data_IF_294098392699
#
_entry.id   IF_294098392699
#
_cell.length_a   1.000
_cell.length_b   1.000
_cell.length_c   1.000
_cell.angle_alpha   90.00
_cell.angle_beta   90.00
_cell.angle_gamma   90.00
#
_symmetry.space_group_name_H-M   'P 1'
#
loop_
_entity.id
_entity.type
_entity.pdbx_description
1 polymer ?
#
# COMPACT_ATOMS: atom_id res chain seq x y z
N UNK A 1 -64.22 -15.38 -24.45
CA UNK A 1 -62.56 -15.68 -24.47
C UNK A 1 -61.64 -15.74 -25.28
N UNK A 2 -60.64 -14.18 -25.12
CA UNK A 2 -59.74 -14.22 -25.85
C UNK A 2 -59.35 -12.48 -25.77
N UNK A 3 -58.14 -12.29 -25.44
CA UNK A 3 -57.87 -11.41 -25.28
C UNK A 3 -57.15 -10.39 -23.75
N UNK A 4 -55.83 -11.37 -23.36
CA UNK A 4 -54.96 -10.51 -22.48
C UNK A 4 -53.65 -11.22 -22.38
N UNK A 5 -53.57 -11.81 -23.24
CA UNK A 5 -51.65 -12.59 -22.70
C UNK A 5 -50.35 -11.95 -24.01
N UNK A 6 -50.84 -10.94 -24.54
CA UNK A 6 -49.98 -10.56 -25.65
C UNK A 6 -49.02 -9.43 -24.70
N UNK A 7 -49.22 -8.57 -23.92
CA UNK A 7 -48.32 -7.20 -23.56
C UNK A 7 -47.44 -7.52 -22.91
N UNK A 8 -47.31 -8.92 -22.06
CA UNK A 8 -46.10 -9.45 -20.93
C UNK A 8 -45.19 -9.54 -21.42
N UNK A 9 -45.01 -10.33 -23.14
CA UNK A 9 -43.80 -10.98 -23.31
C UNK A 9 -42.81 -9.93 -24.30
N UNK A 10 -43.75 -9.03 -24.36
CA UNK A 10 -42.69 -7.98 -25.16
C UNK A 10 -42.02 -6.96 -23.92
N UNK A 11 -42.41 -6.71 -23.15
CA UNK A 11 -41.62 -5.99 -22.20
C UNK A 11 -40.94 -6.18 -21.24
N UNK A 12 -40.61 -7.71 -21.11
CA UNK A 12 -39.81 -8.65 -20.61
C UNK A 12 -39.12 -8.84 -21.39
N UNK A 13 -38.83 -8.78 -22.56
CA UNK A 13 -37.85 -8.89 -23.46
C UNK A 13 -37.26 -7.78 -23.86
N UNK A 14 -37.71 -6.73 -24.17
CA UNK A 14 -37.05 -5.34 -23.65
C UNK A 14 -36.34 -4.87 -22.52
N UNK A 15 -36.82 -5.03 -21.31
CA UNK A 15 -35.92 -4.86 -20.32
C UNK A 15 -34.67 -6.23 -19.95
N UNK A 16 -34.93 -6.99 -20.60
CA UNK A 16 -33.70 -8.08 -21.10
C UNK A 16 -32.55 -7.29 -22.06
N UNK A 17 -33.22 -6.96 -23.30
CA UNK A 17 -32.47 -6.65 -24.01
C UNK A 17 -31.56 -5.56 -23.57
N UNK A 18 -32.33 -4.48 -22.49
CA UNK A 18 -32.06 -3.16 -21.74
C UNK A 18 -30.53 -3.54 -20.63
N UNK A 19 -30.55 -4.32 -20.06
CA UNK A 19 -29.50 -5.17 -19.14
C UNK A 19 -29.08 -5.95 -19.98
N UNK A 20 -29.04 -6.66 -21.20
CA UNK A 20 -27.45 -6.65 -21.53
C UNK A 20 -27.26 -5.93 -22.78
N UNK A 21 -27.87 -4.87 -22.68
CA UNK A 21 -26.98 -3.54 -23.37
C UNK A 21 -26.23 -2.83 -22.70
N UNK A 22 -26.77 -2.61 -21.19
CA UNK A 22 -25.76 -2.32 -20.72
C UNK A 22 -24.53 -3.10 -19.80
N UNK A 23 -24.68 -4.42 -20.16
CA UNK A 23 -23.68 -5.69 -19.98
C UNK A 23 -22.61 -5.83 -20.97
N UNK A 24 -23.50 -5.26 -22.29
CA UNK A 24 -22.66 -5.06 -23.34
C UNK A 24 -21.72 -3.93 -23.73
N UNK A 25 -22.61 -2.44 -22.82
CA UNK A 25 -21.57 -1.54 -22.71
C UNK A 25 -20.75 -0.94 -22.38
N UNK A 26 -20.15 -2.19 -21.31
CA UNK A 26 -19.10 -2.14 -20.23
C UNK A 26 -17.92 -2.81 -21.08
N UNK A 27 -17.46 -3.67 -22.08
CA UNK A 27 -16.25 -4.44 -22.44
C UNK A 27 -15.67 -3.35 -23.59
N UNK A 28 -15.47 -2.34 -23.07
CA UNK A 28 -14.23 -1.26 -23.58
C UNK A 28 -13.36 -1.00 -22.40
N UNK A 29 -12.47 -2.26 -21.81
CA UNK A 29 -11.49 -1.70 -20.92
C UNK A 29 -10.66 -0.74 -21.50
N UNK A 30 -10.42 0.30 -20.86
CA UNK A 30 -9.47 1.44 -21.18
C UNK A 30 -8.67 1.57 -20.38
N UNK A 31 -7.19 1.67 -20.46
CA UNK A 31 -5.84 2.25 -19.47
C UNK A 31 -6.45 3.05 -18.72
N UNK A 32 -5.62 2.62 -17.22
CA UNK A 32 -5.75 3.62 -16.27
C UNK A 32 -4.94 5.18 -16.27
N UNK A 33 -5.72 5.87 -16.35
CA UNK A 33 -4.92 7.22 -16.75
C UNK A 33 -5.01 8.19 -15.09
N UNK A 34 -4.22 9.74 -15.55
CA UNK A 34 -4.31 9.88 -14.08
C UNK A 34 -4.25 11.65 -15.21
N UNK A 35 -4.44 12.71 -13.95
CA UNK A 35 -4.18 13.48 -14.05
C UNK A 35 -3.62 14.78 -12.75
N UNK A 36 -3.33 16.12 -12.49
CA UNK A 36 -3.08 16.87 -11.23
C UNK A 36 -3.63 15.99 -10.18
N UNK A 37 -4.97 15.79 -10.41
CA UNK A 37 -5.80 15.63 -9.13
C UNK A 37 -6.21 14.66 -8.48
N UNK A 38 -5.95 13.18 -9.27
CA UNK A 38 -6.18 11.92 -9.02
C UNK A 38 -6.10 11.17 -10.33
N UNK A 39 -5.92 9.23 -10.06
CA UNK A 39 -6.41 8.42 -10.69
C UNK A 39 -7.44 8.54 -11.36
N UNK A 40 -7.87 8.24 -12.27
CA UNK A 40 -8.96 8.30 -13.57
C UNK A 40 -9.06 6.73 -13.47
N UNK A 41 -9.70 5.60 -13.40
CA UNK A 41 -10.05 4.51 -13.21
C UNK A 41 -11.85 4.24 -13.94
N UNK A 42 -12.04 3.27 -14.73
CA UNK A 42 -13.29 3.42 -15.23
C UNK A 42 -13.60 4.64 -15.89
N UNK A 43 -12.74 5.61 -15.99
CA UNK A 43 -13.26 6.83 -16.53
C UNK A 43 -13.66 7.99 -15.59
N UNK A 44 -13.71 7.24 -14.33
CA UNK A 44 -13.94 8.30 -13.48
C UNK A 44 -12.60 8.74 -12.63
N UNK A 45 -12.64 10.14 -12.33
CA UNK A 45 -11.23 10.51 -11.26
C UNK A 45 -11.93 9.96 -9.62
N UNK A 46 -10.32 9.14 -9.09
CA UNK A 46 -11.00 8.87 -7.61
C UNK A 46 -10.68 9.55 -6.48
N UNK A 47 -10.74 9.47 -5.00
CA UNK A 47 -9.83 9.44 -4.22
C UNK A 47 -9.75 8.24 -3.63
N UNK A 48 -8.49 7.59 -3.45
CA UNK A 48 -8.61 6.12 -3.54
C UNK A 48 -8.08 5.94 -1.73
N UNK A 49 -8.55 4.84 -1.07
CA UNK A 49 -7.60 4.44 0.22
C UNK A 49 -7.32 2.78 -0.67
N UNK A 50 -6.11 2.58 0.33
CA UNK A 50 -5.49 1.47 -0.29
C UNK A 50 -4.96 0.81 1.07
N UNK A 51 -4.29 -0.47 1.27
CA UNK A 51 -3.88 -0.66 2.33
C UNK A 51 -2.93 -2.27 2.05
N UNK A 52 -1.77 -1.68 2.42
CA UNK A 52 -0.44 -3.09 2.41
C UNK A 52 -1.39 -4.79 3.41
N UNK A 53 -1.52 -5.56 2.41
CA UNK A 53 -1.44 -6.85 3.18
C UNK A 53 -0.55 -7.89 2.08
N UNK A 54 0.74 -8.07 2.40
CA UNK A 54 1.40 -8.98 2.42
C UNK A 54 1.19 -10.21 2.17
N UNK A 55 1.09 -11.06 0.70
CA UNK A 55 0.32 -12.06 0.76
C UNK A 55 1.54 -13.29 1.88
N UNK A 56 2.70 -13.33 1.74
CA UNK A 56 3.42 -14.37 2.54
C UNK A 56 3.34 -13.93 3.93
N UNK A 57 2.96 -13.26 4.79
CA UNK A 57 3.01 -12.60 5.87
C UNK A 57 1.20 -13.72 6.67
N UNK A 58 0.18 -14.19 5.53
CA UNK A 58 -0.25 -14.60 6.10
C UNK A 58 -0.86 -16.10 5.09
N UNK A 59 -1.95 -16.84 5.63
CA UNK A 59 -1.82 -18.29 5.28
C UNK A 59 -3.12 -17.90 4.03
N UNK A 60 -3.06 -18.30 2.81
CA UNK A 60 -3.85 -18.54 1.98
C UNK A 60 -5.37 -18.66 2.71
N UNK A 61 -5.53 -19.26 3.23
CA UNK A 61 -7.07 -19.79 4.31
C UNK A 61 -7.52 -18.22 4.93
N UNK A 62 -6.52 -17.42 5.14
CA UNK A 62 -7.16 -15.74 5.61
C UNK A 62 -7.54 -14.87 4.91
N UNK A 63 -7.01 -15.23 3.54
CA UNK A 63 -6.65 -13.74 2.63
C UNK A 63 -8.18 -13.42 2.52
N UNK A 64 -9.13 -14.05 1.95
CA UNK A 64 -10.31 -13.77 2.17
C UNK A 64 -11.15 -13.26 2.76
N UNK A 65 -10.44 -13.78 4.09
CA UNK A 65 -11.27 -12.85 5.51
C UNK A 65 -10.27 -11.39 5.90
N UNK A 66 -9.04 -11.43 5.40
CA UNK A 66 -8.21 -10.41 5.51
C UNK A 66 -8.78 -8.96 4.28
N UNK A 67 -9.16 -9.55 2.98
CA UNK A 67 -9.32 -8.52 1.78
C UNK A 67 -10.80 -8.38 2.45
N UNK A 68 -11.81 -8.90 3.07
CA UNK A 68 -13.20 -8.78 3.38
C UNK A 68 -13.24 -7.61 3.99
N UNK A 69 -12.23 -7.99 5.57
CA UNK A 69 -12.08 -6.62 6.54
C UNK A 69 -11.17 -5.40 6.01
N UNK A 70 -10.86 -5.51 4.99
CA UNK A 70 -10.19 -4.37 4.70
C UNK A 70 -11.56 -3.67 3.58
N UNK A 71 -12.09 -4.39 2.89
CA UNK A 71 -13.21 -4.23 1.90
C UNK A 71 -14.16 -3.60 2.83
N UNK A 72 -14.65 -4.20 4.14
CA UNK A 72 -15.30 -3.34 4.71
C UNK A 72 -15.01 -2.42 5.84
N UNK A 73 -13.66 -1.95 6.57
CA UNK A 73 -13.34 -1.26 6.38
C UNK A 73 -12.95 0.39 5.33
N UNK A 74 -13.60 -0.19 4.63
CA UNK A 74 -13.63 1.10 3.50
C UNK A 74 -12.24 1.40 2.56
N UNK A 75 -11.48 0.25 2.39
CA UNK A 75 -10.44 -0.07 1.18
C UNK A 75 -11.72 0.55 -0.15
N UNK A 76 -10.64 0.92 -1.13
CA UNK A 76 -10.67 0.37 -2.37
C UNK A 76 -9.65 -0.30 -3.03
N UNK A 77 -8.18 -0.74 -2.33
CA UNK A 77 -7.27 -0.96 -3.07
C UNK A 77 -6.77 -1.92 -2.15
N UNK A 78 -5.76 -3.04 -2.31
CA UNK A 78 -5.46 -3.88 -1.87
C UNK A 78 -3.38 -3.11 -2.22
N UNK A 79 -2.27 -3.00 -1.63
CA UNK A 79 -1.11 -2.86 -1.55
C UNK A 79 -0.76 -4.30 -1.02
N UNK A 80 0.56 -4.56 -1.94
CA UNK A 80 1.48 -5.84 -1.80
C UNK A 80 2.76 -5.49 -2.23
N UNK A 81 3.86 -5.99 -1.58
CA UNK A 81 5.49 -6.28 -2.64
C UNK A 81 5.37 -7.69 -3.62
N UNK A 82 6.11 -8.15 -4.36
CA UNK A 82 6.42 -8.94 -4.49
C UNK A 82 8.03 -9.39 -3.90
N UNK A 83 7.99 -10.68 -3.60
CA UNK A 83 9.09 -10.74 -2.66
C UNK A 83 9.78 -11.60 -3.68
N UNK A 84 10.91 -11.35 -4.41
CA UNK A 84 11.67 -11.78 -5.11
C UNK A 84 12.23 -13.37 -4.68
N UNK A 85 12.94 -13.22 -3.46
CA UNK A 85 13.76 -14.61 -2.90
C UNK A 85 13.12 -15.32 -2.28
N UNK A 86 11.61 -15.22 -2.39
CA UNK A 86 10.77 -16.62 -1.75
C UNK A 86 10.50 -17.11 -3.27
N UNK A 87 10.03 -16.10 -4.32
CA UNK A 87 9.48 -16.70 -5.27
C UNK A 87 11.07 -17.46 -6.26
N UNK A 88 12.02 -17.07 -6.14
CA UNK A 88 13.23 -17.64 -6.97
C UNK A 88 14.44 -17.78 -5.85
N UNK A 89 14.21 -18.98 -5.02
CA UNK A 89 14.68 -19.29 -3.64
C UNK A 89 16.44 -19.99 -4.57
N UNK A 90 16.54 -20.23 -5.84
CA UNK A 90 17.90 -20.71 -6.82
C UNK A 90 17.45 -19.98 -8.03
N UNK A 91 18.33 -19.68 -8.93
CA UNK A 91 18.28 -19.39 -10.20
C UNK A 91 17.56 -20.19 -10.94
N UNK A 92 16.30 -19.73 -11.80
CA UNK A 92 15.58 -20.41 -12.83
C UNK A 92 14.48 -21.28 -12.15
N UNK A 93 14.66 -21.26 -10.92
CA UNK A 93 13.72 -22.35 -10.02
C UNK A 93 12.49 -21.30 -9.56
N UNK A 94 11.52 -21.41 -9.63
CA UNK A 94 10.42 -20.52 -9.30
C UNK A 94 9.44 -21.27 -8.37
N UNK A 95 8.89 -20.61 -7.53
CA UNK A 95 7.57 -21.07 -6.14
C UNK A 95 6.94 -20.12 -6.39
N UNK A 96 5.48 -20.39 -6.85
CA UNK A 96 4.40 -19.26 -6.60
C UNK A 96 3.35 -20.30 -5.95
N UNK A 97 3.77 -21.57 -4.80
CA UNK A 97 2.45 -21.87 -4.65
C UNK A 97 2.01 -21.45 -2.98
N UNK A 98 1.65 -22.04 -2.48
CA UNK A 98 1.09 -21.91 -1.16
C UNK A 98 0.59 -20.40 -0.71
N UNK A 99 1.32 -19.84 -0.05
CA UNK A 99 1.39 -18.59 0.53
C UNK A 99 2.26 -17.63 -0.33
N UNK A 100 3.10 -18.16 -1.18
CA UNK A 100 3.76 -17.45 -2.50
C UNK A 100 2.76 -17.32 -3.77
N UNK A 101 1.68 -17.90 -3.49
CA UNK A 101 0.58 -17.98 -4.61
C UNK A 101 0.13 -16.53 -5.00
N UNK A 102 0.92 -15.48 -5.64
CA UNK A 102 0.55 -13.89 -6.03
C UNK A 102 -0.52 -14.13 -6.85
N UNK A 103 -0.31 -14.70 -7.53
CA UNK A 103 -1.76 -14.64 -8.97
C UNK A 103 -3.35 -15.39 -8.03
N UNK A 104 -3.17 -16.22 -7.17
CA UNK A 104 -4.19 -16.48 -6.11
C UNK A 104 -4.48 -15.41 -5.17
N UNK A 105 -3.67 -14.67 -4.60
CA UNK A 105 -4.08 -13.91 -3.90
C UNK A 105 -4.81 -12.49 -4.35
N UNK A 106 -4.03 -11.87 -5.60
CA UNK A 106 -4.67 -10.75 -6.46
C UNK A 106 -6.25 -11.10 -6.87
N UNK A 107 -6.50 -12.36 -7.52
CA UNK A 107 -7.72 -12.59 -7.75
C UNK A 107 -8.27 -12.81 -6.89
N UNK A 108 -7.81 -12.90 -5.79
CA UNK A 108 -8.62 -12.88 -4.19
C UNK A 108 -9.07 -11.32 -4.15
N UNK A 109 -7.94 -10.81 -4.38
CA UNK A 109 -8.54 -9.16 -3.94
C UNK A 109 -9.75 -8.80 -5.42
N UNK A 110 -9.69 -9.12 -6.52
CA UNK A 110 -10.88 -9.03 -7.41
C UNK A 110 -12.17 -9.51 -7.33
N UNK A 111 -12.03 -10.83 -6.75
CA UNK A 111 -13.26 -11.81 -6.77
C UNK A 111 -13.76 -10.84 -5.14
N UNK A 112 -13.16 -9.98 -4.06
CA UNK A 112 -14.12 -9.10 -3.58
C UNK A 112 -14.05 -7.92 -4.49
N UNK A 113 -14.00 -7.07 -5.36
CA UNK A 113 -13.93 -5.98 -5.93
C UNK A 113 -13.35 -5.01 -5.77
N UNK A 114 -11.80 -4.94 -5.13
CA UNK A 114 -11.09 -3.76 -5.16
C UNK A 114 -10.01 -3.93 -6.02
N UNK A 115 -9.51 -3.15 -6.21
CA UNK A 115 -8.43 -2.54 -6.74
C UNK A 115 -7.10 -3.07 -6.19
N UNK A 116 -5.89 -3.32 -6.91
CA UNK A 116 -4.68 -3.64 -6.39
C UNK A 116 -3.19 -2.59 -6.89
N UNK A 117 -2.43 -2.06 -5.69
CA UNK A 117 -1.36 -1.84 -6.08
C UNK A 117 -0.30 -2.77 -6.08
N UNK A 118 0.21 -2.76 -6.91
CA UNK A 118 1.41 -4.43 -7.33
C UNK A 118 2.58 -3.48 -7.13
N UNK A 119 3.03 -3.45 -6.41
CA UNK A 119 5.14 -2.81 -5.94
C UNK A 119 6.07 -3.98 -6.05
N UNK A 120 6.52 -4.27 -7.29
CA UNK A 120 7.08 -5.39 -7.83
C UNK A 120 8.59 -5.15 -7.58
N UNK A 121 9.04 -4.12 -7.50
CA UNK A 121 10.40 -4.18 -6.93
C UNK A 121 11.48 -3.98 -7.72
N UNK A 122 12.27 -4.96 -7.42
CA UNK A 122 12.32 -6.40 -6.58
C UNK A 122 12.89 -5.81 -5.45
N UNK A 123 14.06 -4.61 -5.64
CA UNK A 123 14.10 -4.12 -4.22
C UNK A 123 12.91 -3.71 -3.30
N UNK A 124 12.72 -3.98 -2.14
CA UNK A 124 11.61 -3.94 -1.60
C UNK A 124 11.54 -3.40 -0.74
N UNK A 125 12.76 -3.63 0.47
CA UNK A 125 13.12 -3.39 2.12
C UNK A 125 12.49 -4.04 2.61
N UNK A 126 10.78 -3.21 2.75
CA UNK A 126 9.49 -4.34 3.52
C UNK A 126 10.13 -4.97 4.65
N UNK A 127 11.28 -4.82 5.24
CA UNK A 127 11.64 -5.45 6.80
C UNK A 127 12.00 -6.96 6.52
N UNK A 128 12.28 -7.58 5.14
CA UNK A 128 12.21 -8.36 4.65
C UNK A 128 13.42 -8.98 4.62
N UNK A 129 14.02 -10.19 4.60
CA UNK A 129 15.12 -10.85 4.28
C UNK A 129 16.04 -10.08 3.27
N UNK A 130 16.74 -10.20 3.37
CA UNK A 130 17.67 -9.09 2.44
C UNK A 130 16.90 -8.03 1.32
N UNK A 131 15.90 -7.74 1.53
CA UNK A 131 15.56 -6.31 1.00
C UNK A 131 14.30 -7.10 0.13
N UNK A 132 14.81 -8.70 -0.09
CA UNK A 132 13.58 -9.13 -0.90
C UNK A 132 14.25 -9.69 -2.18
N UNK A 133 16.07 -9.72 -2.01
CA UNK A 133 16.69 -10.16 -3.31
C UNK A 133 16.99 -11.48 -2.78
N UNK A 134 17.05 -12.33 -3.33
CA UNK A 134 17.62 -13.81 -3.49
C UNK A 134 19.05 -13.93 -2.84
N UNK A 135 19.58 -14.59 -1.97
CA UNK A 135 20.92 -14.47 -1.79
C UNK A 135 22.04 -14.74 -2.69
N UNK A 136 21.46 -15.87 -3.46
CA UNK A 136 21.97 -16.37 -4.85
C UNK A 136 23.02 -15.41 -5.40
N UNK A 137 22.27 -14.29 -5.70
CA UNK A 137 21.74 -13.44 -6.77
C UNK A 137 23.76 -11.94 -6.29
N UNK A 138 23.83 -12.56 -4.69
CA UNK A 138 25.10 -11.83 -4.71
C UNK A 138 26.43 -12.57 -4.96
N UNK A 139 25.83 -13.48 -5.72
CA UNK A 139 27.13 -14.29 -5.84
C UNK A 139 27.33 -14.42 -7.81
N UNK A 140 26.35 -13.70 -8.54
CA UNK A 140 26.54 -13.40 -9.47
C UNK A 140 27.90 -12.48 -9.89
N UNK A 141 28.86 -13.38 -11.36
CA UNK A 141 29.69 -12.47 -11.37
C UNK A 141 29.92 -11.02 -11.54
N UNK A 142 30.70 -10.15 -10.95
CA UNK A 142 30.72 -8.48 -11.39
C UNK A 142 29.53 -7.93 -11.21
N UNK A 143 28.70 -7.88 -10.14
CA UNK A 143 27.44 -8.16 -9.65
C UNK A 143 27.43 -6.75 -8.72
N UNK A 144 26.76 -5.64 -8.89
CA UNK A 144 26.82 -4.48 -7.91
C UNK A 144 24.86 -4.59 -7.40
N UNK A 145 24.64 -4.39 -6.51
CA UNK A 145 22.80 -4.00 -6.70
C UNK A 145 22.55 -2.62 -6.77
N UNK A 146 21.63 -2.57 -6.74
CA UNK A 146 21.18 -0.82 -6.98
C UNK A 146 21.42 -0.02 -7.89
N UNK A 147 22.35 -0.18 -9.10
CA UNK A 147 23.52 0.42 -9.75
C UNK A 147 23.62 0.44 -11.07
N UNK A 148 24.22 1.01 -11.69
CA UNK A 148 24.35 0.79 -13.58
C UNK A 148 25.61 -0.55 -13.84
N UNK A 149 25.24 -1.36 -13.27
CA UNK A 149 25.47 -2.70 -13.28
C UNK A 149 24.88 -3.92 -14.26
N UNK A 150 25.38 -4.09 -15.63
CA UNK A 150 24.59 -5.10 -16.39
C UNK A 150 24.23 -6.39 -15.98
N UNK A 151 25.14 -6.80 -14.73
CA UNK A 151 24.69 -8.33 -14.37
C UNK A 151 23.38 -8.09 -13.59
N UNK A 152 23.52 -7.16 -12.82
CA UNK A 152 22.12 -6.71 -11.75
C UNK A 152 21.17 -6.32 -12.75
N UNK A 153 21.12 -5.39 -13.82
CA UNK A 153 19.90 -4.86 -14.66
C UNK A 153 19.27 -5.90 -15.42
N UNK A 154 20.10 -6.90 -15.55
CA UNK A 154 19.76 -8.44 -16.50
C UNK A 154 18.63 -8.87 -15.55
N UNK A 155 18.80 -9.63 -14.45
CA UNK A 155 18.40 -9.93 -13.41
C UNK A 155 17.60 -9.56 -12.76
N UNK A 156 17.26 -8.35 -12.82
CA UNK A 156 16.13 -7.45 -12.41
C UNK A 156 15.22 -7.21 -13.27
N UNK A 157 15.29 -7.48 -14.35
CA UNK A 157 14.45 -7.35 -15.78
C UNK A 157 13.92 -8.32 -16.17
N UNK A 158 14.91 -9.71 -16.00
CA UNK A 158 14.48 -10.81 -15.99
C UNK A 158 13.04 -11.29 -15.17
N UNK A 159 12.97 -10.99 -13.80
CA UNK A 159 11.91 -10.90 -12.56
C UNK A 159 10.82 -10.29 -12.85
N UNK A 160 11.59 -8.52 -12.93
CA UNK A 160 10.07 -7.92 -13.51
C UNK A 160 9.00 -8.35 -14.58
N UNK A 161 10.22 -8.62 -15.62
CA UNK A 161 9.16 -9.76 -17.18
C UNK A 161 8.61 -10.63 -16.65
N UNK A 162 8.97 -11.56 -15.79
CA UNK A 162 8.39 -12.59 -15.45
C UNK A 162 7.28 -12.17 -14.33
N UNK A 163 6.81 -11.36 -13.44
CA UNK A 163 6.47 -10.79 -12.93
C UNK A 163 5.13 -10.36 -13.76
N UNK A 164 5.52 -9.40 -14.65
CA UNK A 164 4.63 -8.98 -15.40
C UNK A 164 3.64 -9.50 -16.62
N UNK A 165 4.59 -10.75 -16.97
CA UNK A 165 4.13 -11.84 -17.95
C UNK A 165 3.09 -12.07 -16.99
N UNK A 166 3.12 -12.76 -16.16
CA UNK A 166 2.29 -13.86 -15.64
C UNK A 166 1.00 -13.04 -15.19
N UNK A 167 0.86 -12.02 -14.82
CA UNK A 167 -0.03 -10.98 -14.25
C UNK A 167 -0.90 -10.80 -16.21
N UNK A 168 -0.15 -10.28 -16.69
CA UNK A 168 -0.65 -10.44 -18.40
C UNK A 168 -1.44 -11.54 -19.00
N UNK A 169 -0.73 -12.74 -18.49
CA UNK A 169 -1.33 -14.25 -18.89
C UNK A 169 -2.86 -14.72 -18.23
N UNK A 170 -2.70 -14.07 -16.95
CA UNK A 170 -3.79 -13.93 -16.03
C UNK A 170 -5.03 -12.93 -15.98
N UNK A 171 -4.93 -12.00 -16.83
CA UNK A 171 -5.22 -10.71 -17.34
C UNK A 171 -5.66 -9.58 -15.65
N UNK A 172 -4.67 -9.79 -15.01
CA UNK A 172 -4.77 -9.29 -13.81
C UNK A 172 -4.37 -7.73 -13.81
N UNK A 173 -3.97 -6.83 -15.23
CA UNK A 173 -4.06 -5.53 -15.31
C UNK A 173 -5.48 -4.89 -15.22
N UNK A 174 -5.73 -3.91 -14.84
CA UNK A 174 -6.84 -3.33 -15.17
C UNK A 174 -7.56 -2.75 -16.34
N UNK A 175 -6.22 -2.47 -17.19
CA UNK A 175 -6.26 -2.47 -19.09
C UNK A 175 -6.82 -3.33 -20.05
N UNK A 176 -6.92 -4.77 -18.91
CA UNK A 176 -7.58 -6.08 -19.35
C UNK A 176 -8.64 -6.83 -18.43
N UNK A 177 -9.48 -5.80 -17.60
CA UNK A 177 -10.49 -6.20 -16.92
C UNK A 177 -10.13 -6.63 -15.44
N UNK A 178 -8.67 -6.89 -15.02
CA UNK A 178 -7.92 -7.24 -13.68
C UNK A 178 -8.15 -6.36 -12.51
N UNK A 179 -7.35 -6.68 -11.28
CA UNK A 179 -7.20 -5.78 -10.04
C UNK A 179 -6.50 -4.83 -10.05
N UNK A 180 -5.07 -4.97 -11.01
CA UNK A 180 -4.07 -4.09 -10.60
C UNK A 180 -4.25 -2.47 -11.82
N UNK A 181 -4.26 -1.75 -11.02
CA UNK A 181 -4.49 0.02 -11.28
C UNK A 181 -3.32 0.64 -10.88
N UNK A 182 -2.34 0.02 -10.41
CA UNK A 182 -0.71 0.60 -10.46
C UNK A 182 -0.11 -0.25 -9.66
N UNK A 183 1.41 0.06 -10.70
CA UNK A 183 2.36 -1.05 -10.47
C UNK A 183 3.97 0.05 -9.79
N UNK A 184 4.51 -0.20 -8.96
CA UNK A 184 5.82 0.42 -8.30
C UNK A 184 7.14 -0.25 -9.16
N UNK A 185 7.90 0.06 -9.67
CA UNK A 185 9.20 -0.31 -9.61
C UNK A 185 10.18 0.69 -8.76
N UNK A 186 11.31 -0.45 -8.14
CA UNK A 186 12.40 -0.17 -7.19
C UNK A 186 11.61 -0.04 -5.92
N UNK A 187 12.35 0.81 -4.79
CA UNK A 187 11.80 1.27 -3.43
C UNK A 187 12.70 2.13 -3.14
N UNK A 188 12.23 3.55 -3.29
CA UNK A 188 12.82 4.58 -1.87
C UNK A 188 14.60 4.69 -2.17
N UNK A 189 14.80 4.48 -3.90
CA UNK A 189 15.87 4.91 -4.38
C UNK A 189 16.39 5.98 -4.23
N UNK A 190 15.99 7.39 -4.43
CA UNK A 190 16.08 8.53 -4.33
C UNK A 190 17.41 8.65 -3.92
N UNK A 191 17.68 8.35 -2.38
CA UNK A 191 18.29 8.89 -1.26
C UNK A 191 19.81 8.27 -1.52
N UNK A 192 19.63 6.83 -2.21
CA UNK A 192 20.76 6.00 -3.20
C UNK A 192 21.30 6.42 -3.89
N UNK A 193 20.64 6.74 -4.85
CA UNK A 193 20.80 7.36 -6.34
C UNK A 193 21.56 8.35 -6.66
N UNK A 194 21.35 9.41 -5.20
CA UNK A 194 22.53 10.61 -4.96
C UNK A 194 23.75 10.41 -4.48
N UNK A 195 23.75 8.99 -3.68
CA UNK A 195 25.13 8.26 -3.08
C UNK A 195 25.56 7.98 -4.54
N UNK A 196 25.06 7.55 -5.68
CA UNK A 196 25.81 6.72 -6.75
C UNK A 196 25.67 7.88 -7.77
N UNK A 197 25.99 8.98 -7.38
CA UNK A 197 26.18 10.25 -8.72
C UNK A 197 25.25 9.38 -10.15
N UNK A 198 25.91 9.97 -10.96
CA UNK A 198 25.43 9.22 -12.32
C UNK A 198 25.39 7.69 -12.54
N UNK A 199 25.71 7.25 -11.84
CA UNK A 199 25.53 5.76 -11.85
C UNK A 199 23.95 5.39 -11.06
N UNK A 200 23.94 5.99 -10.14
CA UNK A 200 22.05 6.04 -10.07
C UNK A 200 21.57 6.49 -10.90
N UNK A 201 21.73 8.04 -11.04
CA UNK A 201 20.47 8.34 -12.29
C UNK A 201 20.39 7.58 -13.20
N UNK A 202 21.50 7.27 -13.85
CA UNK A 202 21.54 6.23 -15.25
C UNK A 202 20.68 4.73 -14.79
N UNK A 203 20.91 4.36 -13.68
CA UNK A 203 19.93 3.00 -13.19
C UNK A 203 18.61 3.17 -12.96
N UNK A 204 18.38 4.59 -12.54
CA UNK A 204 17.15 5.07 -12.38
C UNK A 204 16.54 5.09 -13.27
N UNK A 205 16.73 5.96 -14.09
CA UNK A 205 16.62 6.22 -15.48
C UNK A 205 16.09 4.94 -16.49
N UNK A 206 17.31 4.20 -16.23
CA UNK A 206 16.57 2.92 -16.88
C UNK A 206 16.00 1.99 -16.33
N UNK A 207 15.97 1.70 -15.26
CA UNK A 207 14.87 0.82 -14.41
C UNK A 207 13.17 1.12 -14.88
N UNK A 208 13.11 2.61 -14.96
CA UNK A 208 11.61 3.24 -15.33
C UNK A 208 11.98 3.25 -16.66
N UNK A 209 12.98 3.33 -17.86
CA UNK A 209 12.29 3.21 -18.93
C UNK A 209 11.99 1.37 -19.17
N UNK A 210 12.50 1.02 -18.61
CA UNK A 210 11.95 -0.81 -18.71
C UNK A 210 11.14 -0.75 -18.08
N UNK A 211 10.50 -0.74 -16.87
CA UNK A 211 9.44 -1.27 -16.28
C UNK A 211 8.43 -0.67 -17.49
N UNK A 212 8.39 0.52 -17.94
CA UNK A 212 7.03 1.44 -18.45
C UNK A 212 6.95 0.80 -20.17
N UNK A 213 8.39 0.52 -20.31
CA UNK A 213 8.60 -0.36 -21.78
C UNK A 213 7.38 -1.85 -21.75
N UNK A 214 7.15 -2.33 -20.38
CA UNK A 214 6.31 -3.60 -20.56
C UNK A 214 4.87 -3.49 -20.65
N UNK A 215 4.47 -2.51 -21.24
CA UNK A 215 3.08 -2.05 -21.37
C UNK A 215 2.25 -2.38 -20.72
N UNK A 216 1.79 -2.09 -19.44
CA UNK A 216 1.22 -2.49 -18.59
C UNK A 216 -0.35 -2.11 -18.62
N UNK A 217 -0.46 -1.39 -19.52
CA UNK A 217 -2.42 -0.41 -19.63
C UNK A 217 -2.12 0.44 -18.28
N UNK A 218 -0.98 0.55 -17.16
CA UNK A 218 -1.17 0.84 -16.03
C UNK A 218 -0.45 2.01 -15.61
N UNK A 219 -0.31 2.92 -14.68
CA UNK A 219 0.36 3.86 -14.34
C UNK A 219 2.01 2.95 -13.34
N UNK A 220 2.94 3.54 -13.52
CA UNK A 220 4.27 3.34 -13.04
C UNK A 220 4.34 4.36 -11.82
N UNK A 221 4.39 3.63 -10.58
CA UNK A 221 5.28 4.68 -9.40
C UNK A 221 6.67 4.71 -9.11
N UNK A 222 7.09 5.30 -8.35
CA UNK A 222 8.56 5.26 -7.62
C UNK A 222 8.24 6.00 -6.36
N UNK A 223 8.31 5.28 -4.82
CA UNK A 223 8.51 5.90 -3.65
C UNK A 223 9.52 6.61 -3.52
N UNK A 224 9.59 7.79 -3.26
CA UNK A 224 10.47 8.89 -2.56
C UNK A 224 11.69 8.49 -3.42
N UNK A 225 11.44 9.58 -5.07
CA UNK A 225 11.91 9.41 -5.85
C UNK A 225 12.04 10.48 -6.71
N UNK A 226 12.56 11.80 -5.99
CA UNK A 226 12.17 13.25 -6.24
C UNK A 226 12.86 13.66 -7.90
N UNK A 227 13.51 12.77 -8.29
CA UNK A 227 13.82 13.27 -9.84
C UNK A 227 13.05 11.79 -10.62
N UNK A 228 12.28 10.99 -10.22
CA UNK A 228 11.90 10.17 -11.31
C UNK A 228 11.26 10.42 -12.69
N UNK A 229 11.56 9.88 -13.54
CA UNK A 229 11.47 10.35 -14.84
C UNK A 229 9.96 10.45 -15.32
N UNK A 230 9.72 11.22 -16.37
CA UNK A 230 7.92 11.68 -16.57
C UNK A 230 7.16 10.87 -16.60
N UNK A 231 7.29 9.77 -17.58
CA UNK A 231 6.58 7.97 -17.60
C UNK A 231 6.20 7.92 -16.56
N UNK A 232 6.69 8.16 -14.86
CA UNK A 232 6.45 7.49 -13.62
C UNK A 232 5.96 8.76 -12.18
N UNK A 233 5.25 8.20 -11.71
CA UNK A 233 5.13 9.00 -11.00
C UNK A 233 5.35 8.93 -9.65
N UNK A 234 5.92 10.03 -9.19
CA UNK A 234 7.07 9.99 -7.62
C UNK A 234 6.27 10.26 -6.89
N UNK A 235 5.92 9.07 -5.85
CA UNK A 235 5.17 9.32 -4.49
C UNK A 235 5.75 9.44 -3.03
N UNK A 236 5.12 10.10 -2.08
CA UNK A 236 5.68 10.08 -0.59
C UNK A 236 5.47 8.82 0.23
N UNK A 237 6.42 8.41 1.06
CA UNK A 237 5.91 7.54 2.22
C UNK A 237 6.40 8.30 3.87
N UNK A 238 6.14 7.67 4.81
CA UNK A 238 6.14 8.43 5.56
C UNK A 238 4.92 8.42 6.78
N UNK A 239 5.29 9.09 7.80
CA UNK A 239 3.97 9.46 9.26
C UNK A 239 3.07 10.65 8.56
N UNK A 240 3.53 10.93 7.99
CA UNK A 240 3.26 12.33 7.18
C UNK A 240 3.39 12.76 5.85
N UNK A 241 2.68 13.28 5.06
CA UNK A 241 3.10 13.82 3.87
C UNK A 241 2.29 14.64 2.64
N UNK A 242 1.93 15.53 3.98
CA UNK A 242 1.08 16.92 3.74
C UNK A 242 1.68 18.31 3.03
N UNK A 243 3.12 17.58 2.90
CA UNK A 243 4.09 18.68 2.72
C UNK A 243 4.28 18.71 1.59
N UNK A 244 4.17 17.14 0.68
CA UNK A 244 4.33 16.58 -0.48
C UNK A 244 3.83 16.98 -1.94
N UNK A 245 4.37 17.21 -2.98
CA UNK A 245 4.16 17.54 -3.95
C UNK A 245 4.86 16.72 -4.98
N UNK A 246 4.48 16.15 -6.11
CA UNK A 246 5.09 15.35 -7.35
C UNK A 246 5.85 16.16 -8.06
N UNK A 247 7.23 15.66 -8.68
CA UNK A 247 7.82 16.67 -9.46
C UNK A 247 7.46 17.11 -10.37
N UNK A 248 6.41 16.42 -11.24
CA UNK A 248 5.38 17.15 -12.28
C UNK A 248 4.25 17.54 -12.16
N UNK A 249 3.39 18.78 -12.43
CA UNK A 249 2.10 19.17 -11.97
C UNK A 249 0.99 18.23 -12.59
N UNK A 250 1.51 17.41 -13.57
CA UNK A 250 0.16 16.78 -14.14
C UNK A 250 -0.02 15.90 -13.32
N UNK A 251 1.32 15.15 -12.24
CA UNK A 251 1.06 13.91 -11.52
C UNK A 251 0.39 14.45 -10.67
N UNK A 252 -0.78 13.30 -10.14
CA UNK A 252 -1.66 13.53 -8.63
C UNK A 252 -0.69 13.02 -7.63
N UNK A 253 -0.96 14.08 -6.42
CA UNK A 253 -0.38 13.52 -5.10
C UNK A 253 -0.77 12.49 -4.34
N UNK A 254 0.14 11.48 -4.17
CA UNK A 254 0.00 9.73 -3.81
C UNK A 254 1.09 9.62 -2.58
N UNK A 255 0.47 9.26 -1.77
CA UNK A 255 1.06 8.45 -0.56
C UNK A 255 1.33 7.04 -0.39
N UNK A 256 1.97 6.25 -0.47
CA UNK A 256 2.40 5.15 -0.60
C UNK A 256 2.42 4.25 0.28
N UNK A 257 2.86 5.29 1.57
CA UNK A 257 3.14 4.29 2.99
C UNK A 257 2.80 5.93 4.27
N UNK A 258 1.54 5.34 4.45
CA UNK A 258 0.83 6.39 5.28
C UNK A 258 1.40 5.17 6.73
N UNK A 259 2.09 5.31 7.19
CA UNK A 259 2.75 4.55 8.11
C UNK A 259 2.10 4.30 9.47
N UNK A 260 1.22 3.20 9.69
CA UNK A 260 0.36 2.73 10.93
C UNK A 260 0.57 2.96 11.69
N UNK A 261 2.25 2.30 12.22
CA UNK A 261 2.99 2.90 13.21
C UNK A 261 4.59 2.25 12.49
N UNK A 262 5.43 1.62 13.72
CA UNK A 262 6.40 0.31 13.35
C UNK A 262 6.85 -0.81 13.23
N UNK A 263 7.78 -1.67 12.73
CA UNK A 263 8.30 -2.71 13.09
C UNK A 263 8.35 -2.81 14.46
N UNK A 264 8.75 -4.22 14.51
CA UNK A 264 9.07 -4.84 16.19
C UNK A 264 10.39 -5.38 15.89
N UNK A 265 11.52 -5.07 16.41
CA UNK A 265 13.03 -5.85 16.30
C UNK A 265 12.88 -6.74 17.72
N UNK A 266 13.65 -7.32 17.22
CA UNK A 266 14.36 -8.50 18.59
C UNK A 266 15.06 -7.96 20.03
N UNK A 267 14.54 -7.41 20.84
CA UNK A 267 15.39 -6.86 22.00
C UNK A 267 14.55 -5.08 22.04
N UNK A 268 13.97 -4.69 21.30
CA UNK A 268 13.11 -3.58 21.13
C UNK A 268 12.05 -3.49 21.42
N UNK A 269 10.79 -2.44 21.61
CA UNK A 269 9.39 -2.03 22.16
C UNK A 269 8.58 -2.73 21.03
N UNK A 270 7.37 -2.63 21.66
CA UNK A 270 5.76 -2.58 20.35
C UNK A 270 5.53 -1.46 20.09
N UNK A 271 5.79 -0.96 19.04
CA UNK A 271 5.73 0.45 18.85
C UNK A 271 3.92 0.69 18.25
N UNK A 272 3.54 1.64 18.88
CA UNK A 272 2.13 1.87 18.31
C UNK A 272 2.23 3.22 17.99
N UNK A 273 0.97 3.73 17.08
CA UNK A 273 0.75 5.44 16.67
C UNK A 273 -0.56 5.48 17.39
N UNK A 274 -1.21 6.71 17.64
CA UNK A 274 -2.47 7.07 17.72
C UNK A 274 -3.10 6.97 16.78
N UNK A 275 -4.68 6.68 16.86
CA UNK A 275 -5.40 6.51 15.64
C UNK A 275 -6.11 7.83 15.40
N UNK A 276 -6.31 8.77 16.12
CA UNK A 276 -6.58 10.43 16.17
C UNK A 276 -5.24 10.26 14.88
N UNK A 277 -4.01 10.59 15.64
CA UNK A 277 -2.78 11.05 15.03
C UNK A 277 -2.57 10.60 13.56
N UNK A 278 -3.17 9.09 13.23
CA UNK A 278 -3.11 8.82 11.85
C UNK A 278 -4.37 9.14 11.29
N UNK A 279 -5.56 9.25 11.72
CA UNK A 279 -6.92 10.35 10.74
C UNK A 279 -6.19 11.44 10.77
N UNK A 280 -5.78 12.05 11.76
CA UNK A 280 -5.33 13.63 11.21
C UNK A 280 -4.25 13.76 10.03
N UNK A 281 -3.51 12.75 10.08
CA UNK A 281 -1.95 12.89 8.88
C UNK A 281 -3.32 12.78 7.33
N UNK A 282 -3.71 11.66 7.58
CA UNK A 282 -4.64 11.23 6.16
C UNK A 282 -5.41 12.56 6.26
N UNK A 283 -6.31 13.17 6.68
CA UNK A 283 -7.25 14.28 6.43
C UNK A 283 -6.36 15.15 5.76
N UNK A 284 -5.23 15.68 6.82
CA UNK A 284 -4.18 16.83 6.43
C UNK A 284 -3.70 16.13 5.20
N UNK A 285 -3.42 15.13 4.20
CA UNK A 285 -3.04 15.45 3.17
C UNK A 285 -3.96 15.35 2.04
N UNK A 286 -5.34 14.52 2.75
CA UNK A 286 -6.24 14.54 1.71
C UNK A 286 -7.12 15.97 1.71
N UNK A 287 -6.79 16.77 2.29
CA UNK A 287 -7.25 18.50 2.21
C UNK A 287 -6.89 19.77 1.80
N UNK A 288 -5.17 19.02 1.54
CA UNK A 288 -4.28 19.79 0.78
C UNK A 288 -4.05 19.02 -0.96
N UNK A 289 -5.14 18.23 -1.05
CA UNK A 289 -4.95 17.69 -2.50
C UNK A 289 -3.99 16.37 -2.26
N UNK A 290 -4.35 15.68 -1.44
CA UNK A 290 -3.87 14.17 -1.61
C UNK A 290 -4.95 13.26 -2.12
N UNK A 291 -4.63 12.49 -3.13
CA UNK A 291 -5.76 12.08 -3.74
C UNK A 291 -5.30 10.07 -3.71
N UNK A 292 -4.25 9.95 -3.49
CA UNK A 292 -4.38 8.22 -2.61
C UNK A 292 -3.45 8.12 -1.96
N UNK A 293 -3.96 7.07 -0.78
CA UNK A 293 -3.16 6.92 0.70
C UNK A 293 -3.52 5.51 0.66
N UNK A 294 -2.10 4.90 0.76
CA UNK A 294 -1.71 3.46 1.45
C UNK A 294 -1.77 3.57 2.80
N UNK A 295 -2.58 2.34 3.38
CA UNK A 295 -1.68 2.31 5.01
C UNK A 295 -0.86 1.06 4.79
N UNK A 296 0.35 1.96 5.37
CA UNK A 296 1.31 0.76 5.52
C UNK A 296 1.74 0.43 7.15
N UNK A 297 1.27 -0.69 7.62
CA UNK A 297 0.54 -1.99 7.11
C UNK A 297 -1.20 -1.42 7.16
N UNK A 298 -1.93 -2.09 6.44
CA UNK A 298 -3.34 -2.79 6.83
C UNK A 298 -3.64 -3.98 7.99
N UNK A 299 -2.84 -4.86 7.30
CA UNK A 299 -2.39 -5.92 8.13
C UNK A 299 -0.80 -5.97 7.77
N UNK A 300 -0.24 -6.21 9.21
CA UNK A 300 1.01 -6.38 9.11
C UNK A 300 1.55 -8.18 8.73
N UNK A 301 0.88 -8.88 10.12
CA UNK A 301 0.51 -10.52 9.73
C UNK A 301 2.29 -10.54 10.65
N UNK A 302 2.48 -11.87 9.89
CA UNK A 302 4.15 -12.98 10.86
C UNK A 302 4.70 -13.22 9.76
N UNK A 303 5.93 -12.64 10.11
CA UNK A 303 7.73 -12.98 9.71
C UNK A 303 7.56 -14.86 9.18
N UNK A 304 7.12 -15.55 8.79
CA UNK A 304 6.51 -17.10 9.07
C UNK A 304 8.50 -17.60 8.44
N UNK A 305 8.63 -18.67 9.52
CA UNK A 305 10.08 -19.59 9.05
C UNK A 305 10.88 -18.59 9.37
N UNK A 306 12.26 -17.74 7.95
CA UNK A 306 13.36 -17.62 8.19
C UNK A 306 13.21 -16.18 7.00
N UNK A 307 12.05 -15.58 6.96
CA UNK A 307 11.76 -14.57 6.11
C UNK A 307 11.87 -12.83 7.01
N UNK A 308 11.41 -13.09 7.88
CA UNK A 308 12.11 -11.61 8.41
C UNK A 308 13.92 -11.03 8.08
N UNK A 309 13.08 -9.51 8.07
CA UNK A 309 14.59 -9.06 8.12
C UNK A 309 15.92 -9.13 9.02
N UNK A 310 16.65 -8.71 8.95
CA UNK A 310 17.71 -9.02 10.08
C UNK A 310 17.07 -8.37 11.27
N UNK A 311 17.23 -8.96 12.49
CA UNK A 311 16.72 -7.93 14.40
C UNK A 311 15.28 -8.32 14.12
N UNK A 312 14.49 -8.33 12.78
CA UNK A 312 13.18 -8.21 12.72
C UNK A 312 12.82 -9.46 13.44
N UNK A 313 11.44 -9.02 13.97
CA UNK A 313 11.00 -9.88 15.26
C UNK A 313 9.94 -10.96 14.59
N UNK A 314 9.61 -12.11 14.56
CA UNK A 314 8.49 -13.18 14.32
C UNK A 314 7.44 -12.48 13.51
N UNK A 315 6.80 -11.65 14.95
CA UNK A 315 5.61 -10.67 14.55
C UNK A 315 6.19 -9.64 13.58
N UNK A 316 4.90 -9.18 12.74
CA UNK A 316 4.85 -8.01 12.07
C UNK A 316 3.87 -7.44 12.12
N UNK A 317 3.28 -7.25 13.17
CA UNK A 317 2.02 -6.84 13.30
C UNK A 317 2.32 -5.51 13.07
N UNK A 318 2.88 -4.68 13.51
CA UNK A 318 2.98 -2.61 12.99
C UNK A 318 1.78 -1.92 13.74
N UNK A 319 1.13 -2.09 14.44
CA UNK A 319 -0.01 -1.80 15.25
C UNK A 319 -1.22 -1.73 13.97
N UNK A 320 -0.98 -2.64 13.34
CA UNK A 320 -2.36 -2.57 11.73
C UNK A 320 -3.28 -2.52 12.81
N UNK A 321 -4.67 -1.76 11.62
CA UNK A 321 -5.71 -2.08 11.93
C UNK A 321 -6.75 -3.06 12.13
N UNK A 322 -5.67 -4.63 11.38
CA UNK A 322 -6.46 -5.42 11.43
C UNK A 322 -4.44 -6.19 11.71
N UNK A 323 -5.22 -6.62 13.12
CA UNK A 323 -3.27 -7.37 13.84
C UNK A 323 -2.75 -8.51 13.30
N UNK A 324 -2.15 -8.47 13.77
CA UNK A 324 -0.65 -10.16 13.25
C UNK A 324 -2.18 -11.46 13.34
N UNK A 325 -3.30 -11.79 14.10
CA UNK A 325 -3.90 -12.92 13.80
C UNK A 325 -5.34 -12.69 13.18
N UNK A 326 -5.11 -11.36 12.50
CA UNK A 326 -6.26 -11.00 11.55
C UNK A 326 -7.76 -10.73 12.12
N UNK A 327 -7.39 -10.26 13.63
CA UNK A 327 -8.50 -10.02 14.69
C UNK A 327 -8.28 -7.89 13.88
N UNK A 328 -9.64 -7.55 13.98
CA UNK A 328 -9.87 -6.34 13.98
C UNK A 328 -9.56 -5.56 14.80
N UNK A 329 -8.26 -4.43 15.28
CA UNK A 329 -8.13 -3.39 16.11
C UNK A 329 -8.51 -2.24 16.40
N UNK A 330 -9.68 -2.07 17.42
CA UNK A 330 -10.41 -1.07 17.84
C UNK A 330 -9.20 -0.26 18.81
N UNK A 331 -9.60 0.85 18.43
CA UNK A 331 -10.92 1.75 17.77
C UNK A 331 -9.89 2.16 16.10
N UNK A 332 -8.91 1.97 16.26
CA UNK A 332 -7.84 2.26 14.88
C UNK A 332 -8.98 1.82 13.24
N UNK A 333 -9.25 0.53 13.58
CA UNK A 333 -10.05 0.20 12.50
C UNK A 333 -12.00 0.77 12.09
N UNK A 334 -12.05 0.94 12.98
CA UNK A 334 -13.67 1.58 12.73
C UNK A 334 -13.33 3.32 12.65
N UNK A 335 -12.09 3.77 13.98
CA UNK A 335 -12.12 5.25 13.06
C UNK A 335 -11.54 5.99 12.00
N UNK A 336 -11.10 5.00 11.59
CA UNK A 336 -10.87 5.54 9.79
C UNK A 336 -11.40 4.89 8.85
N UNK A 337 -12.37 4.06 9.33
CA UNK A 337 -13.78 3.54 8.39
C UNK A 337 -14.44 4.69 8.27
N UNK A 338 -14.88 5.14 9.67
CA UNK A 338 -15.50 6.81 9.22
C UNK A 338 -14.98 8.07 8.75
N UNK A 339 -13.91 7.88 8.95
CA UNK A 339 -12.85 8.56 8.16
C UNK A 339 -13.05 8.55 6.29
N UNK A 340 -12.76 7.33 5.79
CA UNK A 340 -13.21 6.79 4.75
C UNK A 340 -14.79 7.84 4.16
N UNK A 341 -15.29 6.66 4.99
CA UNK A 341 -16.71 7.33 4.99
C UNK A 341 -16.95 9.16 4.73
N UNK A 342 -16.66 9.61 5.28
CA UNK A 342 -16.21 11.20 5.03
C UNK A 342 -16.01 11.50 4.40
N UNK A 343 -14.48 11.30 3.83
CA UNK A 343 -14.08 11.66 2.59
C UNK A 343 -14.86 10.91 1.22
N UNK A 344 -15.47 9.76 1.35
CA UNK A 344 -16.49 9.48 -0.28
C UNK A 344 -17.37 10.49 0.08
N UNK A 345 -17.95 11.12 1.42
CA UNK A 345 -19.44 12.08 1.57
C UNK A 345 -18.88 12.84 0.37
N UNK A 346 -17.70 13.17 0.44
CA UNK A 346 -16.39 14.74 -0.41
C UNK A 346 -16.72 14.30 -1.64
N UNK A 347 -16.24 13.22 -1.70
CA UNK A 347 -15.42 12.93 -2.96
C UNK A 347 -15.98 13.69 -4.64
N UNK A 348 -17.06 13.83 -4.80
CA UNK A 348 -17.75 14.11 -5.98
C UNK A 348 -17.33 16.36 -5.61
N UNK A 349 -16.94 16.73 -4.45
CA UNK A 349 -16.16 18.00 -4.72
C UNK A 349 -14.82 18.09 -4.65
N UNK A 350 -14.22 17.30 -4.06
CA UNK A 350 -12.34 16.72 -4.11
C UNK A 350 -12.12 16.77 -5.22
N UNK A 351 -12.87 16.05 -6.26
CA UNK A 351 -12.45 15.12 -7.62
C UNK A 351 -12.81 16.39 -8.35
N UNK A 352 -13.49 17.81 -8.28
CA UNK A 352 -14.28 18.70 -9.06
C UNK A 352 -13.63 19.94 -9.06
N UNK A 353 -12.56 19.93 -7.77
CA UNK A 353 -11.91 21.31 -7.53
C UNK A 353 -10.86 21.16 -7.13
N UNK A 354 -9.79 21.99 -7.21
CA UNK A 354 -8.45 22.11 -6.18
C UNK A 354 -9.05 22.93 -4.95
N UNK A 355 -8.59 22.66 -3.96
CA UNK A 355 -8.56 22.89 -2.39
C UNK A 355 -8.39 24.84 -2.24
N UNK A 356 -8.80 25.52 -1.90
CA UNK A 356 -8.93 27.07 -1.79
C UNK A 356 -9.06 27.13 -0.12
N UNK A 357 -7.48 27.43 -0.15
CA UNK A 357 -6.98 27.61 1.55
C UNK A 357 -8.19 29.26 2.02
N UNK A 358 -7.94 28.91 3.31
CA UNK A 358 -8.23 30.31 4.46
C UNK A 358 -7.69 30.44 5.39
N UNK A 359 -7.48 31.31 5.83
CA UNK A 359 -6.73 31.15 7.40
C UNK A 359 -8.23 31.42 8.35
N UNK A 360 -8.43 30.69 9.52
CA UNK A 360 -9.13 31.33 10.36
C UNK A 360 -8.56 31.24 12.10
N UNK A 361 -7.10 31.52 12.07
CA UNK A 361 -6.84 31.68 13.04
C UNK A 361 -5.38 31.43 12.88
N UNK A 362 -4.75 31.96 14.11
CA UNK A 362 -2.96 31.44 13.90
C UNK A 362 -2.73 30.03 13.88
N UNK A 363 -3.47 29.31 14.51
CA UNK A 363 -2.91 27.72 14.00
C UNK A 363 -4.39 27.07 13.41
N UNK A 364 -5.27 28.14 13.13
CA UNK A 364 -6.54 26.66 12.03
C UNK A 364 -6.96 27.74 10.82
N UNK A 365 -6.66 26.64 9.92
CA UNK A 365 -6.98 26.88 8.53
C UNK A 365 -8.16 26.40 7.63
N UNK A 366 -9.37 26.38 6.90
CA UNK A 366 -10.44 26.06 6.15
C UNK A 366 -9.28 25.32 4.49
N UNK A 367 -9.79 24.44 4.53
CA UNK A 367 -9.34 24.18 3.15
C UNK A 367 -10.49 23.61 2.18
N UNK A 368 -11.19 24.61 1.50
CA UNK A 368 -12.39 24.17 0.66
C UNK A 368 -12.47 24.17 -0.88
N UNK A 369 -13.00 22.63 -1.02
CA UNK A 369 -13.39 22.50 -2.64
C UNK A 369 -14.70 22.60 -2.99
N UNK A 370 -14.99 23.28 -3.79
CA UNK A 370 -16.04 24.10 -4.34
C UNK A 370 -16.36 23.69 -5.81
N UNK A 371 -17.10 23.29 -6.59
CA UNK A 371 -17.01 23.29 -8.15
C UNK A 371 -18.57 23.01 -8.23
N UNK A 372 -19.67 23.45 -8.93
CA UNK A 372 -21.00 23.18 -9.92
C UNK A 372 -22.01 22.93 -8.89
N UNK A 373 -21.60 23.63 -7.57
CA UNK A 373 -22.67 23.54 -6.71
C UNK A 373 -22.60 22.51 -5.44
N UNK A 374 -21.51 21.47 -5.43
CA UNK A 374 -21.15 20.46 -4.56
C UNK A 374 -19.45 21.50 -3.95
N UNK A 375 -19.84 21.38 -2.39
CA UNK A 375 -18.93 21.83 -1.97
C UNK A 375 -18.43 20.85 -0.84
N UNK A 376 -17.19 20.77 -0.33
CA UNK A 376 -16.54 20.12 0.73
C UNK A 376 -15.98 21.23 2.01
N UNK A 377 -15.30 20.84 3.09
CA UNK A 377 -14.46 21.62 3.46
C UNK A 377 -13.61 21.03 5.05
N UNK A 378 -12.77 21.02 4.83
CA UNK A 378 -11.63 20.70 6.15
C UNK A 378 -11.04 22.04 6.70
N UNK A 379 -11.74 21.52 8.61
CA UNK A 379 -11.38 22.61 8.96
C UNK A 379 -10.01 22.30 10.20
N UNK A 380 -8.94 22.66 10.00
CA UNK A 380 -7.67 21.92 10.70
C UNK A 380 -7.84 23.01 12.08
N UNK A 381 -6.83 22.47 13.22
CA UNK A 381 -6.45 22.72 14.34
C UNK A 381 -5.04 22.11 14.67
N UNK A 382 -4.38 22.98 14.49
CA UNK A 382 -2.71 22.88 14.47
C UNK A 382 -2.25 23.07 16.08
N UNK A 383 -2.97 23.58 16.89
CA UNK A 383 -2.63 23.77 18.10
C UNK A 383 -2.73 22.46 18.61
N UNK A 384 -1.24 22.13 19.42
CA UNK A 384 -1.27 20.57 19.82
C UNK A 384 -2.06 20.69 21.55
N UNK A 385 -2.23 21.62 22.23
CA UNK A 385 -2.55 21.68 23.43
C UNK A 385 -4.17 22.30 23.36
N UNK A 386 -4.52 23.17 22.41
CA UNK A 386 -5.82 23.43 22.90
C UNK A 386 -7.00 23.81 21.96
N UNK A 387 -8.15 23.02 22.49
CA UNK A 387 -9.68 23.46 21.60
C UNK A 387 -9.77 24.90 21.40
N UNK A 388 -9.66 25.25 19.78
CA UNK A 388 -10.39 26.41 18.63
C UNK A 388 -11.12 26.40 18.79
N UNK A 389 -12.22 27.43 19.06
CA UNK A 389 -13.45 27.83 18.63
C UNK A 389 -13.46 29.03 17.15
N UNK A 390 -13.40 28.08 16.18
CA UNK A 390 -13.27 29.29 14.76
C UNK A 390 -14.66 29.24 14.10
N UNK A 391 -14.91 30.50 13.31
CA UNK A 391 -16.24 31.33 12.90
C UNK A 391 -15.47 30.64 10.98
N UNK A 392 -16.50 29.70 10.53
CA UNK A 392 -16.92 29.10 9.38
C UNK A 392 -17.99 29.47 8.51
N UNK A 393 -18.37 30.06 7.14
CA UNK A 393 -19.94 29.67 6.68
C UNK A 393 -20.98 30.05 7.64
N UNK A 394 -20.07 31.09 8.59
CA UNK A 394 -21.71 31.48 10.04
C UNK A 394 -22.14 30.97 10.69
N UNK A 395 -20.92 29.56 11.19
CA UNK A 395 -21.38 28.71 11.81
C UNK A 395 -20.03 28.54 13.23
N UNK A 396 -20.59 28.61 13.92
CA UNK A 396 -19.60 28.21 14.74
C UNK A 396 -19.18 26.63 15.26
N UNK A 397 -17.64 25.89 14.84
CA UNK A 397 -16.76 25.11 14.85
C UNK A 397 -16.03 25.30 16.25
N UNK A 398 -16.00 24.14 17.14
CA UNK A 398 -14.98 23.80 17.93
C UNK A 398 -13.88 22.75 17.79
N UNK A 399 -13.01 23.20 17.51
CA UNK A 399 -11.88 22.20 17.34
C UNK A 399 -10.94 21.50 18.21
N UNK A 400 -10.90 20.38 18.87
CA UNK A 400 -10.02 19.78 19.24
C UNK A 400 -8.05 19.86 19.09
N UNK A 401 -7.90 20.07 20.03
CA UNK A 401 -6.27 19.83 19.60
C UNK A 401 -5.62 18.97 18.34
N UNK A 402 -4.95 19.19 17.60
CA UNK A 402 -4.14 18.25 16.60
C UNK A 402 -5.06 17.68 15.94
N UNK A 403 -6.48 18.42 15.26
CA UNK A 403 -7.33 17.56 14.48
C UNK A 403 -8.01 18.79 13.50
N UNK A 404 -8.60 17.40 11.95
CA UNK A 404 -9.11 18.08 11.35
C UNK A 404 -11.06 17.53 11.09
N UNK A 405 -11.48 18.58 11.18
CA UNK A 405 -13.15 18.33 11.23
C UNK A 405 -13.35 18.44 9.47
N UNK A 406 -14.35 17.33 8.95
CA UNK A 406 -14.93 17.33 7.61
C UNK A 406 -16.12 17.32 8.12
N UNK A 407 -16.28 18.41 6.59
CA UNK A 407 -17.88 18.93 6.58
C UNK A 407 -18.04 19.23 5.10
N UNK A 408 -18.97 18.02 5.13
CA UNK A 408 -19.93 17.66 4.13
C UNK A 408 -20.65 19.18 3.84
N UNK A 409 -21.36 18.95 2.29
CA UNK A 409 -21.40 20.70 1.69
C UNK A 409 -21.04 21.81 2.21
N UNK A 410 -19.81 21.99 2.53
CA UNK A 410 -19.37 23.10 3.64
C UNK A 410 -20.31 23.74 5.13
N UNK A 411 -20.91 22.63 5.47
CA UNK A 411 -21.72 23.04 6.88
C UNK A 411 -22.11 21.87 7.81
N UNK A 412 -22.00 20.62 7.57
CA UNK A 412 -22.30 19.78 8.14
C UNK A 412 -21.17 19.09 8.48
N UNK A 413 -20.96 19.14 9.92
CA UNK A 413 -19.53 18.30 10.28
C UNK A 413 -19.96 16.82 10.49
N UNK A 414 -19.34 15.73 10.06
CA UNK A 414 -19.53 14.60 9.79
C UNK A 414 -18.75 13.60 10.23
N UNK A 415 -17.46 14.23 10.55
CA UNK A 415 -16.48 13.75 11.04
C UNK A 415 -14.87 14.39 11.70
N UNK A 416 -14.54 14.32 12.89
CA UNK A 416 -13.14 15.25 13.24
C UNK A 416 -12.42 14.00 13.97
N UNK A 417 -11.07 14.01 13.55
CA UNK A 417 -10.17 12.90 13.14
C UNK A 417 -9.62 12.93 15.19
N UNK A 418 -9.98 13.93 15.91
CA UNK A 418 -10.13 13.56 16.98
C UNK A 418 -10.83 12.85 18.06
N UNK A 419 -11.97 12.98 17.76
CA UNK A 419 -13.43 12.25 18.33
C UNK A 419 -13.59 11.08 17.94
N UNK A 420 -13.17 9.96 19.06
CA UNK A 420 -12.77 8.76 18.29
C UNK A 420 -14.01 8.10 19.43
N UNK A 421 -15.20 7.80 18.92
CA UNK A 421 -16.74 7.04 19.22
C UNK A 421 -16.30 5.78 19.37
N UNK A 422 -15.49 4.85 18.65
CA UNK A 422 -15.35 3.88 19.38
C UNK A 422 -14.60 3.34 20.57
N UNK A 423 -15.15 2.18 21.26
CA UNK A 423 -14.17 1.49 22.34
C UNK A 423 -13.34 0.79 21.89
N UNK A 424 -11.87 0.98 22.43
CA UNK A 424 -10.63 0.15 22.48
C UNK A 424 -11.49 -1.35 22.70
N UNK A 425 -10.88 -2.35 21.72
CA UNK A 425 -10.34 -3.63 22.29
C UNK A 425 -9.21 -3.78 22.93
N UNK A 426 -9.57 -5.23 23.83
CA UNK A 426 -8.37 -4.94 24.77
C UNK A 426 -7.84 -7.46 24.17
N UNK A 427 -7.28 -7.38 23.44
CA UNK A 427 -6.79 -8.80 23.05
C UNK A 427 -6.14 -9.32 24.18
N UNK A 428 -6.83 -10.57 24.46
CA UNK A 428 -6.29 -11.79 25.74
C UNK A 428 -5.81 -12.63 24.77
N UNK A 429 -4.50 -13.28 25.35
CA UNK A 429 -3.99 -14.53 24.70
C UNK A 429 -3.90 -15.41 26.13
N UNK A 430 -4.95 -16.13 26.25
CA UNK A 430 -4.96 -17.85 26.96
C UNK A 430 -4.80 -18.97 26.53
N UNK A 431 -4.25 -19.19 27.56
CA UNK A 431 -4.19 -21.33 27.27
C UNK A 431 -5.02 -21.83 27.20
N UNK A 432 -4.85 -22.70 25.83
CA UNK A 432 -6.97 -23.13 25.87
C UNK A 432 -5.91 -24.75 25.59
N UNK A 433 -6.57 -25.86 25.83
CA UNK A 433 -6.42 -27.44 25.43
C UNK A 433 -5.07 -27.54 25.40
N UNK A 434 -4.16 -27.50 26.64
CA UNK A 434 -2.75 -27.92 27.22
C UNK A 434 -3.05 -29.44 27.78
N UNK A 435 -2.85 -30.21 26.53
CA UNK A 435 -2.32 -31.33 27.03
C UNK A 435 -0.48 -31.80 27.27
N UNK A 436 -0.09 -31.86 28.29
CA UNK A 436 1.76 -31.77 28.62
C UNK A 436 1.89 -33.44 27.44
N UNK A 437 2.35 -33.48 26.87
CA UNK A 437 2.88 -34.41 25.92
C UNK A 437 4.33 -34.59 26.41
N UNK A 438 5.25 -36.33 26.06
CA UNK A 438 5.92 -36.60 27.26
C UNK A 438 7.54 -35.41 26.11
N UNK A 439 8.25 -34.94 26.34
CA UNK A 439 8.85 -34.29 25.15
C UNK A 439 10.19 -35.20 25.44
N UNK A 440 10.84 -35.43 24.40
CA UNK A 440 12.00 -35.97 24.02
C UNK A 440 13.03 -35.15 23.33
N UNK A 441 14.33 -35.04 24.04
CA UNK A 441 15.79 -33.80 23.69
C UNK A 441 16.89 -34.59 23.03
N UNK A 442 16.56 -34.25 21.64
CA UNK A 442 17.77 -34.16 20.95
C UNK A 442 19.16 -33.41 21.45
N UNK A 443 20.38 -33.51 21.99
CA UNK A 443 21.36 -32.90 21.97
C UNK A 443 21.99 -32.55 20.76
N UNK A 444 22.06 -31.19 20.12
CA UNK A 444 22.67 -31.48 19.22
C UNK A 444 24.56 -31.52 19.54
N UNK A 445 25.48 -32.39 18.87
CA UNK A 445 26.44 -32.43 19.16
C UNK A 445 27.29 -31.47 19.24
N UNK A 446 28.32 -31.20 19.64
CA UNK A 446 29.02 -30.16 19.02
C UNK A 446 30.11 -30.61 17.51
N UNK A 447 30.21 -29.84 16.86
CA UNK A 447 30.77 -30.04 15.50
C UNK A 447 32.05 -30.85 15.53
N UNK A 448 32.85 -31.09 16.73
CA UNK A 448 34.15 -31.49 16.78
C UNK A 448 33.76 -32.78 16.18
N UNK A 449 32.83 -33.81 16.24
CA UNK A 449 32.15 -34.84 16.14
C UNK A 449 31.93 -35.61 14.41
N UNK A 450 32.14 -34.83 13.52
CA UNK A 450 32.12 -35.30 12.33
C UNK A 450 32.88 -34.58 11.57
N UNK A 451 34.13 -34.76 11.41
CA UNK A 451 34.99 -34.97 10.47
C UNK A 451 34.97 -35.04 8.95
N UNK A 452 33.60 -35.70 8.46
CA UNK A 452 33.38 -35.71 7.36
C UNK A 452 33.07 -35.13 6.24
N UNK A 453 32.88 -34.26 6.63
CA UNK A 453 31.53 -32.75 5.83
C UNK A 453 32.16 -31.30 6.11
N UNK A 454 33.79 -31.27 6.95
CA UNK A 454 34.32 -30.12 7.06
C UNK A 454 34.77 -29.75 5.36
N UNK A 455 34.38 -28.66 4.91
CA UNK A 455 35.07 -28.48 3.47
C UNK A 455 36.30 -27.01 4.16
N UNK A 456 37.58 -27.75 3.88
CA UNK A 456 38.45 -26.63 4.84
C UNK A 456 39.43 -25.49 3.43
N UNK A 457 40.20 -24.43 3.62
CA UNK A 457 39.95 -23.85 3.01
C UNK A 457 41.20 -22.89 3.78
N UNK A 458 42.07 -22.35 2.94
CA UNK A 458 43.53 -21.84 3.75
C UNK A 458 42.93 -20.39 4.53
N UNK A 459 42.37 -19.82 5.46
CA UNK A 459 42.13 -18.62 6.31
C UNK A 459 40.81 -18.02 5.71
N UNK A 460 40.28 -17.16 6.98
CA UNK A 460 39.62 -16.31 6.84
C UNK A 460 40.40 -14.80 6.68
N UNK A 461 40.30 -14.09 5.69
CA UNK A 461 41.02 -12.65 5.34
C UNK A 461 40.19 -11.83 6.36
N UNK A 462 40.70 -11.62 7.62
CA UNK A 462 40.07 -10.45 8.23
C UNK A 462 41.09 -9.37 7.30
N UNK A 463 39.85 -8.06 6.80
CA UNK A 463 41.02 -6.68 6.23
C UNK A 463 40.56 -6.40 7.56
N UNK A 464 41.49 -6.63 8.42
CA UNK A 464 41.61 -5.28 9.44
C UNK A 464 41.81 -3.49 8.48
N UNK A 465 40.38 -3.23 8.38
CA UNK A 465 40.70 -1.58 7.63
C UNK A 465 41.40 -0.53 8.68
N UNK A 466 42.95 -0.57 9.24
CA UNK A 466 43.16 0.20 10.10
C UNK A 466 42.54 1.90 9.71
N UNK A 467 41.66 2.61 10.15
CA UNK A 467 41.41 3.97 10.64
C UNK A 467 42.78 4.45 10.78
N UNK A 468 43.77 4.89 10.21
CA UNK A 468 44.46 6.04 10.45
C UNK A 468 43.97 7.28 10.52
N UNK A 469 44.06 7.84 11.74
CA UNK A 469 44.15 8.70 12.09
C UNK A 469 43.48 10.50 11.23
#
# INVERSE_FOLDING_TARGET
MASSSCSSGIANRFISCLLALNFLLRAAYSDVKYDSRGLIVDGERRILFSGSIHYPRSDPEMWEGLIRKAKDGGLDAIDTYVFWNLHEPSPGQYDFEGRNDLVRFLKTVQKAGLYAHLRIGPYVCAEWNFGGFPVWLKYVPGISFRTDNEPFKREMQRFTEKIVAMMKEEKLFESQGGPIVISQIENEYGRLSKGFGEAGHRYMTWAAKMATSLDTGVPWVMCRQDDAPDSVIDTCNGFYCDWFSPNRPESPTMWTEAWAAWFTEFGGPVHQRPVEDLAFAVARFIQKGGSFVNYYMYHGGTNFGRTGGPYITTSYDYDAPIDEYGLIREPKYSHRKELHRAVKLCEPALVSSDPKLTSLGKYSEAFVYSSGGKCAAFLSNYDTERHVSVSFGGTQYTLPPWSVSILKDCKHEIFNTANVEVQASQTHIQPSGVEFHSWEMLGEDAIDAVEDSRIEAVGCRSRSVSREM
#
